data_IF_520387345134
#
_entry.id   IF_520387345134
#
_cell.length_a   1.000
_cell.length_b   1.000
_cell.length_c   1.000
_cell.angle_alpha   90.00
_cell.angle_beta   90.00
_cell.angle_gamma   90.00
#
_symmetry.space_group_name_H-M   'P 1'
#
loop_
_entity.id
_entity.type
_entity.pdbx_description
1 polymer ?
#
# COMPACT_ATOMS: atom_id res chain seq x y z
N UNK A 1 42.60 -26.30 -11.31
CA UNK A 1 41.64 -26.45 -10.28
C UNK A 1 41.28 -25.55 -9.45
N UNK A 2 42.97 -24.44 -8.85
CA UNK A 2 42.25 -24.05 -8.31
C UNK A 2 41.48 -22.50 -8.65
N UNK A 3 41.86 -22.28 -9.60
CA UNK A 3 40.99 -21.01 -10.95
C UNK A 3 39.69 -21.12 -11.05
N UNK A 4 39.71 -22.52 -10.76
CA UNK A 4 37.99 -23.14 -11.15
C UNK A 4 36.69 -22.49 -10.10
N UNK A 5 37.91 -23.28 -9.16
CA UNK A 5 37.10 -22.99 -7.66
C UNK A 5 37.32 -21.51 -7.36
N UNK A 6 37.93 -20.77 -7.75
CA UNK A 6 37.93 -19.32 -7.10
C UNK A 6 37.17 -18.34 -8.33
N UNK A 7 36.34 -19.16 -9.18
CA UNK A 7 35.55 -18.42 -9.93
C UNK A 7 33.94 -18.47 -9.35
N UNK A 8 34.18 -19.79 -8.79
CA UNK A 8 32.48 -20.43 -8.03
C UNK A 8 32.27 -19.72 -6.75
N UNK A 9 33.87 -19.54 -5.93
CA UNK A 9 33.14 -18.72 -4.90
C UNK A 9 33.15 -17.62 -5.38
N UNK A 10 33.65 -16.58 -6.21
CA UNK A 10 32.97 -15.14 -6.60
C UNK A 10 31.91 -15.27 -7.21
N UNK A 11 31.20 -16.31 -8.15
CA UNK A 11 29.87 -16.24 -8.58
C UNK A 11 29.05 -16.15 -7.50
N UNK A 12 29.33 -17.23 -6.12
CA UNK A 12 28.26 -17.49 -4.97
C UNK A 12 28.28 -15.91 -4.03
N UNK A 13 29.52 -15.59 -4.21
CA UNK A 13 29.56 -14.32 -3.53
C UNK A 13 29.10 -13.20 -4.41
N UNK A 14 29.01 -12.58 -5.46
CA UNK A 14 28.09 -12.21 -6.67
C UNK A 14 26.52 -11.99 -6.16
N UNK A 15 26.00 -13.34 -6.42
CA UNK A 15 24.69 -13.86 -6.24
C UNK A 15 24.41 -13.28 -4.78
N UNK A 16 25.18 -13.87 -4.09
CA UNK A 16 24.30 -13.15 -2.44
C UNK A 16 24.29 -11.95 -2.44
N UNK A 17 25.02 -11.24 -2.96
CA UNK A 17 24.99 -9.73 -2.83
C UNK A 17 23.96 -9.10 -3.29
N UNK A 18 23.66 -9.43 -4.92
CA UNK A 18 22.18 -9.46 -5.98
C UNK A 18 21.20 -9.42 -4.98
N UNK A 19 21.48 -10.93 -4.11
CA UNK A 19 19.76 -11.29 -3.48
C UNK A 19 19.89 -10.16 -1.74
N UNK A 20 21.30 -10.07 -1.28
CA UNK A 20 20.81 -9.16 -0.62
C UNK A 20 20.62 -7.50 -0.58
N UNK A 21 20.74 -6.98 -2.12
CA UNK A 21 20.62 -5.89 -2.47
C UNK A 21 18.65 -6.14 -2.47
N UNK A 22 18.86 -6.70 -3.42
CA UNK A 22 16.85 -7.08 -3.25
C UNK A 22 16.27 -7.33 -1.80
N UNK A 23 16.74 -7.88 -1.11
CA UNK A 23 16.16 -8.45 0.06
C UNK A 23 16.17 -6.48 1.16
N UNK A 24 17.28 -6.27 1.53
CA UNK A 24 17.30 -4.82 1.77
C UNK A 24 16.01 -4.03 1.42
N UNK A 25 16.05 -3.57 -0.03
CA UNK A 25 15.06 -2.96 -0.14
C UNK A 25 13.65 -2.79 -0.03
N UNK A 26 13.41 -4.57 -0.42
CA UNK A 26 12.26 -5.28 0.38
C UNK A 26 11.78 -4.76 1.34
N UNK A 27 12.73 -5.21 2.12
CA UNK A 27 12.42 -4.17 4.75
C UNK A 27 12.31 -3.04 4.22
N UNK A 28 13.28 -2.07 3.83
CA UNK A 28 13.33 -1.03 3.80
C UNK A 28 11.76 -0.50 3.19
N UNK A 29 11.19 -1.25 1.79
CA UNK A 29 9.51 -0.83 1.55
C UNK A 29 8.26 -1.39 2.63
N UNK A 30 8.78 -2.46 3.13
CA UNK A 30 7.76 -3.07 3.77
C UNK A 30 7.71 -2.14 5.20
N UNK A 31 8.70 -1.95 5.82
CA UNK A 31 8.72 -1.02 7.12
C UNK A 31 8.40 0.00 6.68
N UNK A 32 8.80 1.01 5.52
CA UNK A 32 8.01 2.21 5.57
C UNK A 32 6.69 2.41 4.86
N UNK A 33 6.28 1.42 4.76
CA UNK A 33 4.66 1.30 3.47
C UNK A 33 3.64 1.98 4.63
N UNK A 34 3.56 2.07 6.18
CA UNK A 34 2.89 2.29 6.68
C UNK A 34 2.91 3.95 6.71
N UNK A 35 4.27 4.41 6.86
CA UNK A 35 4.61 5.79 6.99
C UNK A 35 4.65 6.42 5.61
N UNK A 36 5.04 5.85 4.29
CA UNK A 36 4.17 5.89 2.95
C UNK A 36 2.69 6.70 3.10
N UNK A 37 1.70 5.74 3.55
CA UNK A 37 0.43 5.93 3.42
C UNK A 37 0.01 6.82 4.34
N UNK A 38 0.41 7.11 5.09
CA UNK A 38 0.42 8.48 6.35
C UNK A 38 0.91 9.28 6.14
N UNK A 39 1.99 9.89 5.24
CA UNK A 39 2.65 11.02 4.28
C UNK A 39 1.51 11.45 3.29
N UNK A 40 1.34 10.58 2.12
CA UNK A 40 -0.02 10.41 1.29
C UNK A 40 -0.90 11.05 1.34
N UNK A 41 -1.72 10.67 2.74
CA UNK A 41 -2.68 10.85 3.34
C UNK A 41 -2.78 12.52 3.87
N UNK A 42 -1.78 12.66 4.52
CA UNK A 42 -0.98 14.15 4.63
C UNK A 42 -1.22 15.12 3.79
N UNK A 43 -0.60 14.61 2.84
CA UNK A 43 -0.63 15.20 1.43
C UNK A 43 -2.14 15.76 0.89
N UNK A 44 -2.47 14.95 0.74
CA UNK A 44 -4.42 14.59 -0.07
C UNK A 44 -4.88 15.40 1.14
N UNK A 45 -4.69 15.07 2.16
CA UNK A 45 -5.66 16.20 2.88
C UNK A 45 -5.19 18.09 2.99
N UNK A 46 -4.31 17.93 2.60
CA UNK A 46 -3.74 19.80 2.78
C UNK A 46 -4.01 20.12 1.18
N UNK A 47 -4.13 19.44 0.04
CA UNK A 47 -4.81 19.95 -1.23
C UNK A 47 -6.43 20.25 -0.69
N UNK A 48 -6.88 19.40 -0.25
CA UNK A 48 -8.35 19.41 0.02
C UNK A 48 -8.66 20.63 1.08
N UNK A 49 -7.96 20.56 1.71
CA UNK A 49 -8.46 21.49 2.78
C UNK A 49 -7.66 23.50 2.13
N UNK A 50 -6.45 23.15 1.08
CA UNK A 50 -6.07 24.31 0.38
C UNK A 50 -7.41 24.76 -0.76
N UNK A 51 -7.62 23.89 -1.04
CA UNK A 51 -8.98 24.61 -2.03
C UNK A 51 -10.02 25.20 -1.42
N UNK A 52 -10.20 24.15 -0.32
CA UNK A 52 -11.73 25.00 0.60
C UNK A 52 -11.23 26.13 1.24
N UNK A 53 -10.11 26.37 1.27
CA UNK A 53 -9.43 27.85 2.51
C UNK A 53 -9.48 28.89 1.04
N UNK A 54 -9.06 28.09 -0.11
CA UNK A 54 -9.14 29.17 -1.57
C UNK A 54 -10.72 29.75 -1.85
N UNK A 55 -11.78 28.71 -1.80
CA UNK A 55 -12.89 28.85 -2.14
C UNK A 55 -13.52 30.03 -0.94
N UNK A 56 -13.45 29.89 0.12
CA UNK A 56 -13.55 30.67 1.14
C UNK A 56 -13.15 32.07 1.29
N UNK A 57 -11.92 32.34 0.85
CA UNK A 57 -11.17 33.77 1.09
C UNK A 57 -12.14 34.04 -0.32
N UNK A 58 -12.13 33.66 -1.33
CA UNK A 58 -12.53 34.06 -2.70
C UNK A 58 -14.01 34.71 -2.71
N UNK A 59 -14.80 33.47 -1.83
CA UNK A 59 -15.98 34.16 -1.91
C UNK A 59 -16.75 34.29 -0.69
N UNK A 60 -15.85 34.91 1.13
CA UNK A 60 -16.24 35.28 1.71
C UNK A 60 -17.44 36.14 2.43
N UNK A 61 -16.90 37.27 1.35
CA UNK A 61 -17.66 38.30 1.49
C UNK A 61 -18.84 38.85 0.61
N UNK A 62 -18.71 37.98 -0.62
CA UNK A 62 -19.76 37.93 -1.83
C UNK A 62 -20.92 36.82 -1.87
N UNK A 63 -20.61 35.63 -1.18
CA UNK A 63 -21.73 34.95 -0.97
C UNK A 63 -22.30 34.48 -0.24
N UNK A 64 -23.42 33.81 0.36
CA UNK A 64 -24.07 33.32 1.55
C UNK A 64 -23.09 32.16 1.87
N UNK A 65 -22.90 31.36 3.08
CA UNK A 65 -22.15 30.11 3.41
C UNK A 65 -22.48 28.90 2.83
N UNK A 66 -24.01 28.68 2.63
CA UNK A 66 -24.58 27.96 1.73
C UNK A 66 -24.18 27.58 0.38
N UNK A 67 -23.74 29.34 -0.70
CA UNK A 67 -23.40 29.09 -1.63
C UNK A 67 -21.93 28.86 -1.77
N UNK A 68 -21.06 28.69 -0.51
CA UNK A 68 -19.94 28.84 -0.55
C UNK A 68 -20.04 26.87 0.01
N UNK A 69 -20.08 26.22 0.61
CA UNK A 69 -20.63 25.09 0.72
C UNK A 69 -20.64 24.44 -0.81
N UNK A 70 -21.87 24.50 -1.46
CA UNK A 70 -22.22 24.19 -3.10
C UNK A 70 -20.92 23.66 -4.01
N UNK A 71 -20.04 24.98 -2.96
CA UNK A 71 -18.87 25.25 -4.56
C UNK A 71 -17.73 24.69 -4.09
N UNK A 72 -17.38 24.17 -2.60
CA UNK A 72 -16.20 23.47 -2.31
C UNK A 72 -16.88 22.00 -2.85
N UNK A 73 -18.15 21.72 -1.83
CA UNK A 73 -18.71 20.29 -2.41
C UNK A 73 -18.41 20.06 -4.23
N UNK A 74 -18.94 20.80 -4.88
CA UNK A 74 -18.50 20.59 -6.71
C UNK A 74 -17.06 20.34 -6.69
N UNK A 75 -16.32 21.32 -5.89
CA UNK A 75 -14.85 21.20 -6.02
C UNK A 75 -13.49 19.79 -5.68
N UNK A 76 -14.62 19.55 -4.61
CA UNK A 76 -14.10 18.21 -4.31
C UNK A 76 -14.70 16.83 -4.83
N UNK A 77 -16.17 16.95 -5.32
CA UNK A 77 -16.90 15.88 -5.79
C UNK A 77 -16.36 14.48 -6.84
N UNK A 78 -15.52 15.33 -7.78
CA UNK A 78 -14.49 14.13 -8.90
C UNK A 78 -12.94 14.25 -8.44
N UNK A 79 -12.84 14.51 -7.25
CA UNK A 79 -11.25 14.73 -7.04
C UNK A 79 -11.18 13.13 -6.34
N UNK A 80 -10.17 12.30 -7.28
CA UNK A 80 -10.26 11.19 -6.37
C UNK A 80 -8.61 10.67 -6.73
N UNK A 81 -8.00 10.03 -5.60
CA UNK A 81 -6.38 9.35 -5.54
C UNK A 81 -6.29 7.86 -5.66
N UNK A 82 -5.38 7.38 -5.66
CA UNK A 82 -5.36 5.97 -5.78
C UNK A 82 -6.40 5.26 -6.13
N UNK A 83 -5.85 4.94 -7.46
CA UNK A 83 -7.06 4.61 -8.84
C UNK A 83 -8.27 4.71 -8.31
N UNK A 84 -8.72 5.91 -7.92
CA UNK A 84 -10.36 6.22 -7.90
C UNK A 84 -10.57 5.60 -6.30
N UNK A 85 -10.05 4.87 -5.80
CA UNK A 85 -10.57 4.50 -4.38
C UNK A 85 -10.33 5.69 -3.20
N UNK A 86 -9.62 6.38 -3.50
CA UNK A 86 -9.52 7.74 -2.74
C UNK A 86 -10.10 8.97 -2.76
N UNK A 87 -10.83 9.36 -1.79
CA UNK A 87 -11.64 10.91 -2.31
C UNK A 87 -11.73 11.48 -0.87
N UNK A 88 -12.33 12.86 -0.17
CA UNK A 88 -12.85 13.33 0.53
C UNK A 88 -14.24 13.17 1.22
N UNK A 89 -14.09 13.62 2.49
CA UNK A 89 -15.73 13.55 3.10
C UNK A 89 -15.56 14.75 3.95
N UNK A 90 -16.89 15.77 4.40
CA UNK A 90 -16.70 16.96 4.98
C UNK A 90 -18.08 16.63 6.36
N UNK A 91 -17.60 16.85 7.61
CA UNK A 91 -18.18 16.84 8.58
C UNK A 91 -18.49 17.76 9.27
N UNK A 92 -19.71 18.33 10.17
CA UNK A 92 -19.95 19.28 11.00
C UNK A 92 -19.08 18.50 12.67
N UNK A 93 -18.55 19.33 13.04
CA UNK A 93 -18.07 19.15 14.50
C UNK A 93 -19.31 18.29 15.24
N UNK A 94 -20.50 18.36 15.04
CA UNK A 94 -21.48 17.70 16.07
C UNK A 94 -22.09 16.60 15.09
N UNK A 95 -21.05 16.28 13.68
CA UNK A 95 -21.46 14.80 13.55
C UNK A 95 -22.06 14.91 12.10
N UNK A 96 -22.30 15.70 11.69
CA UNK A 96 -23.89 16.00 11.22
C UNK A 96 -23.15 15.96 9.41
N UNK A 97 -22.94 14.69 8.41
CA UNK A 97 -22.29 14.97 7.14
C UNK A 97 -22.66 15.89 6.12
N UNK A 98 -21.94 16.83 5.97
CA UNK A 98 -22.00 18.17 4.95
C UNK A 98 -21.53 17.38 3.51
N UNK A 99 -20.68 16.62 3.73
CA UNK A 99 -20.47 16.36 2.05
C UNK A 99 -20.31 14.53 2.01
N UNK A 100 -20.55 13.37 1.15
CA UNK A 100 -19.76 12.12 0.71
C UNK A 100 -20.49 12.43 -0.46
N UNK A 101 -18.87 12.01 -1.36
CA UNK A 101 -18.91 11.72 -2.99
C UNK A 101 -19.70 10.42 -3.05
N UNK A 102 -19.78 9.45 -2.47
CA UNK A 102 -20.20 7.91 -3.21
C UNK A 102 -21.79 7.78 -1.89
N UNK A 103 -21.28 8.03 -1.19
CA UNK A 103 -22.99 7.59 -0.56
C UNK A 103 -23.30 9.23 -0.16
N UNK A 104 -23.93 9.72 -0.60
CA UNK A 104 -24.91 10.82 -0.81
C UNK A 104 -26.03 11.04 0.27
N UNK A 105 -26.61 9.61 0.26
CA UNK A 105 -27.45 9.79 1.64
C UNK A 105 -27.07 9.86 2.56
N UNK A 106 -25.72 9.90 2.92
CA UNK A 106 -25.64 10.54 4.39
C UNK A 106 -25.70 12.07 4.35
N UNK A 107 -25.49 12.89 3.17
CA UNK A 107 -25.40 14.13 3.62
C UNK A 107 -26.54 14.74 4.25
N UNK A 108 -26.81 15.71 5.32
CA UNK A 108 -28.00 16.06 5.97
C UNK A 108 -27.47 15.25 6.93
N UNK A 109 -27.44 14.25 7.05
CA UNK A 109 -27.92 12.82 8.10
C UNK A 109 -26.66 13.19 9.36
N UNK A 110 -27.21 13.15 10.77
CA UNK A 110 -26.70 12.48 11.91
C UNK A 110 -25.29 11.08 11.67
N UNK A 111 -24.67 11.69 11.67
CA UNK A 111 -23.32 10.05 11.19
C UNK A 111 -22.52 9.87 12.76
N UNK A 112 -22.68 10.80 13.68
CA UNK A 112 -22.00 10.88 14.88
C UNK A 112 -22.03 9.56 15.43
N UNK A 113 -22.95 8.40 15.63
CA UNK A 113 -23.37 7.74 16.29
C UNK A 113 -23.19 5.91 15.35
N UNK A 114 -22.84 6.34 14.03
CA UNK A 114 -22.53 4.98 13.73
C UNK A 114 -21.19 4.40 13.92
N UNK A 115 -21.41 3.10 14.35
CA UNK A 115 -20.29 2.02 14.53
C UNK A 115 -19.40 1.19 13.14
N UNK A 116 -18.47 1.11 13.72
CA UNK A 116 -17.79 -0.27 12.71
C UNK A 116 -18.28 -1.18 13.30
N UNK A 117 -17.90 -2.55 12.50
CA UNK A 117 -18.08 -3.88 12.98
C UNK A 117 -17.67 -4.09 14.36
N UNK A 118 -16.51 -3.45 15.12
CA UNK A 118 -15.90 -3.67 16.05
C UNK A 118 -16.41 -2.96 17.28
N UNK A 119 -17.22 -1.61 16.85
CA UNK A 119 -18.45 -0.85 17.50
C UNK A 119 -17.88 0.37 18.06
N UNK A 120 -16.43 0.61 17.33
CA UNK A 120 -16.22 1.88 17.20
C UNK A 120 -16.56 2.84 16.33
N UNK A 121 -16.95 4.08 17.01
CA UNK A 121 -17.31 5.30 16.35
C UNK A 121 -15.97 6.09 15.11
N UNK A 122 -15.50 6.16 14.34
CA UNK A 122 -14.86 6.37 13.19
C UNK A 122 -14.95 8.32 13.21
N UNK A 123 -16.10 8.40 13.49
CA UNK A 123 -16.68 9.83 13.05
C UNK A 123 -16.24 11.05 14.50
N UNK A 124 -16.93 10.02 15.92
CA UNK A 124 -16.54 10.49 16.94
C UNK A 124 -15.14 10.75 17.27
N UNK A 125 -13.90 9.47 16.61
CA UNK A 125 -12.23 9.66 16.85
C UNK A 125 -12.01 10.75 16.25
N UNK A 126 -12.35 10.87 14.53
CA UNK A 126 -11.96 11.84 13.77
C UNK A 126 -12.48 13.19 14.65
N UNK A 127 -13.82 13.52 15.07
CA UNK A 127 -13.82 14.99 15.81
C UNK A 127 -13.10 15.48 17.05
N UNK A 128 -12.62 13.76 17.98
CA UNK A 128 -12.26 14.50 18.85
C UNK A 128 -10.43 14.93 18.68
N UNK A 129 -10.27 13.96 17.74
CA UNK A 129 -8.73 14.20 17.65
C UNK A 129 -8.62 15.68 16.49
N UNK A 130 -9.78 16.17 16.10
CA UNK A 130 -9.75 17.44 15.33
C UNK A 130 -9.84 18.30 16.03
N UNK A 131 -10.19 18.36 17.55
CA UNK A 131 -10.84 19.58 18.73
C UNK A 131 -9.42 19.42 19.38
N UNK A 132 -8.44 18.52 19.76
CA UNK A 132 -7.67 17.72 20.66
C UNK A 132 -6.21 18.54 19.85
N UNK A 133 -6.40 18.26 18.67
CA UNK A 133 -4.79 18.42 17.73
C UNK A 133 -4.87 19.43 16.11
N UNK A 134 -6.03 19.59 15.87
CA UNK A 134 -6.51 20.28 14.69
C UNK A 134 -6.51 18.80 13.53
N UNK A 135 -5.65 18.61 13.53
CA UNK A 135 -5.17 16.91 12.48
C UNK A 135 -4.73 15.60 13.33
N UNK A 136 -5.16 14.48 12.75
CA UNK A 136 -4.44 13.59 12.91
C UNK A 136 -4.95 12.37 12.40
N UNK A 137 -4.44 11.50 12.67
CA UNK A 137 -4.64 10.06 12.00
C UNK A 137 -5.92 9.02 12.92
N UNK A 138 -6.59 8.28 12.42
CA UNK A 138 -7.18 7.35 13.18
C UNK A 138 -7.70 6.06 11.86
N UNK A 139 -8.32 5.26 12.55
CA UNK A 139 -8.39 3.99 12.14
C UNK A 139 -9.64 2.90 11.84
N UNK A 140 -10.37 2.88 11.33
CA UNK A 140 -11.64 1.79 11.33
C UNK A 140 -12.25 0.64 10.29
N UNK A 141 -12.58 -0.14 10.73
CA UNK A 141 -13.03 -1.13 9.37
C UNK A 141 -13.99 -0.54 8.51
N UNK A 142 -14.21 -1.16 6.97
CA UNK A 142 -15.34 -1.06 6.46
C UNK A 142 -15.12 -1.94 5.19
N UNK A 143 -16.09 -1.98 4.31
CA UNK A 143 -16.51 -2.65 3.55
C UNK A 143 -15.76 -1.85 2.02
N UNK A 144 -15.37 -2.80 1.26
CA UNK A 144 -14.91 -2.48 -0.12
C UNK A 144 -16.24 -1.81 -0.80
N UNK A 145 -15.86 -0.47 -1.90
CA UNK A 145 -17.43 -0.31 -2.69
C UNK A 145 -18.25 -1.52 -3.40
N UNK A 146 -17.67 -2.49 -3.80
CA UNK A 146 -18.42 -3.10 -4.62
C UNK A 146 -18.66 -4.81 -3.60
N UNK A 147 -17.83 -4.90 -2.96
CA UNK A 147 -17.49 -6.07 -1.78
C UNK A 147 -17.87 -6.04 -0.56
N UNK A 148 -19.06 -6.46 -0.64
CA UNK A 148 -19.38 -6.49 1.37
C UNK A 148 -19.25 -7.53 2.36
N UNK A 149 -18.52 -8.60 1.36
CA UNK A 149 -17.74 -9.84 1.82
C UNK A 149 -17.11 -9.79 3.27
N UNK A 150 -16.01 -8.45 2.69
CA UNK A 150 -15.12 -8.69 3.79
C UNK A 150 -14.57 -7.01 4.32
N UNK A 151 -14.60 -6.81 5.65
CA UNK A 151 -14.56 -5.11 6.41
C UNK A 151 -13.07 -5.52 6.13
N UNK A 152 -12.38 -4.70 5.92
CA UNK A 152 -10.65 -4.15 6.03
C UNK A 152 -10.48 -3.14 6.86
N UNK A 153 -9.69 -3.03 7.22
CA UNK A 153 -9.01 -2.01 7.95
C UNK A 153 -8.75 -0.49 6.71
N UNK A 154 -9.25 0.66 7.72
CA UNK A 154 -8.87 1.91 6.57
C UNK A 154 -7.80 2.69 7.84
N UNK A 155 -7.08 3.21 6.91
CA UNK A 155 -6.02 4.01 7.84
C UNK A 155 -6.85 5.58 7.51
N UNK A 156 -7.41 6.70 8.40
CA UNK A 156 -7.66 7.81 7.89
C UNK A 156 -6.93 9.02 8.63
N UNK A 157 -7.06 10.19 8.01
CA UNK A 157 -6.69 11.03 8.44
C UNK A 157 -7.99 12.28 8.45
N UNK A 158 -7.89 13.06 9.73
CA UNK A 158 -8.61 14.64 10.01
C UNK A 158 -8.23 15.54 9.63
N UNK A 159 -8.58 16.63 9.31
CA UNK A 159 -8.04 17.91 9.62
C UNK A 159 -9.39 19.12 9.93
N UNK A 160 -9.46 19.71 10.36
CA UNK A 160 -9.84 20.78 10.88
C UNK A 160 -10.32 21.79 9.84
N UNK A 161 -11.43 22.47 9.48
CA UNK A 161 -11.78 23.39 8.62
C UNK A 161 -12.51 24.74 9.30
N UNK A 162 -11.70 25.26 10.39
CA UNK A 162 -12.13 26.30 11.32
C UNK A 162 -13.31 27.44 10.50
N UNK A 163 -13.04 28.04 9.84
CA UNK A 163 -14.33 28.77 9.16
C UNK A 163 -15.69 28.34 9.13
N UNK A 164 -16.17 27.66 9.04
CA UNK A 164 -17.29 27.09 9.37
C UNK A 164 -17.79 25.54 10.47
N UNK A 165 -16.24 25.48 11.24
CA UNK A 165 -16.46 24.77 12.25
C UNK A 165 -16.07 22.94 11.48
N UNK A 166 -16.20 23.03 10.59
CA UNK A 166 -15.98 21.35 9.74
C UNK A 166 -14.71 20.69 10.23
N UNK A 167 -14.85 18.83 9.54
CA UNK A 167 -13.56 18.93 9.83
C UNK A 167 -13.84 18.39 8.14
N UNK A 168 -12.53 18.00 7.36
CA UNK A 168 -12.34 16.97 5.87
C UNK A 168 -11.86 15.84 6.94
N UNK A 169 -11.94 14.76 5.93
CA UNK A 169 -11.99 13.15 6.54
C UNK A 169 -11.44 13.14 5.14
N UNK A 170 -10.17 12.16 5.03
CA UNK A 170 -9.79 11.39 3.66
C UNK A 170 -9.31 9.89 4.31
N UNK A 171 -9.18 9.03 3.38
CA UNK A 171 -8.96 7.35 4.33
C UNK A 171 -8.21 6.44 2.51
N UNK A 172 -7.51 5.93 2.94
CA UNK A 172 -7.22 4.33 2.12
C UNK A 172 -7.22 2.89 2.80
N UNK A 173 -7.80 2.22 2.17
CA UNK A 173 -7.43 0.53 2.77
C UNK A 173 -6.05 0.36 3.06
N UNK A 174 -5.89 -0.54 4.53
CA UNK A 174 -4.31 -0.45 4.34
C UNK A 174 -3.62 -1.92 3.33
N UNK A 175 -4.46 -3.00 3.11
CA UNK A 175 -4.17 -3.98 2.32
C UNK A 175 -4.10 -3.49 1.03
N UNK A 176 -5.20 -2.52 0.38
CA UNK A 176 -4.84 -2.00 -0.83
C UNK A 176 -3.40 -1.34 -1.30
N UNK A 177 -3.19 -0.23 -0.03
CA UNK A 177 -1.45 0.47 -0.29
C UNK A 177 -0.42 -0.83 -0.27
N UNK A 178 -0.70 -1.63 0.78
CA UNK A 178 0.77 -2.12 1.02
C UNK A 178 0.28 -3.44 -0.13
N UNK A 179 -0.87 -4.24 -0.63
CA UNK A 179 -0.61 -4.59 -1.95
C UNK A 179 -0.20 -3.65 -3.30
N UNK A 180 -0.35 -2.46 -3.23
CA UNK A 180 0.16 -1.69 -3.83
C UNK A 180 1.90 -1.51 -4.05
N UNK A 181 2.06 -1.50 -2.77
CA UNK A 181 3.50 -1.31 -2.59
C UNK A 181 4.40 -2.48 -2.95
N UNK A 182 3.71 -3.42 -2.70
CA UNK A 182 4.54 -4.91 -3.45
C UNK A 182 4.77 -5.02 -4.34
N UNK A 183 3.45 -4.95 -5.23
CA UNK A 183 3.49 -5.01 -6.64
C UNK A 183 4.35 -3.94 -7.35
N UNK A 184 4.67 -2.94 -7.36
CA UNK A 184 5.93 -1.63 -7.72
C UNK A 184 7.89 -2.09 -7.27
N UNK A 185 7.40 -3.06 -5.56
CA UNK A 185 8.67 -3.37 -5.63
C UNK A 185 8.87 -4.54 -6.50
N UNK A 186 8.05 -5.59 -6.47
CA UNK A 186 8.10 -6.66 -7.63
C UNK A 186 8.26 -6.43 -9.42
N UNK A 187 7.81 -5.14 -9.41
CA UNK A 187 7.98 -4.38 -10.60
C UNK A 187 9.95 -4.56 -10.85
N UNK A 188 10.08 -3.55 -9.94
CA UNK A 188 11.27 -2.77 -9.86
C UNK A 188 12.36 -4.14 -9.90
N UNK A 189 12.14 -4.93 -9.21
CA UNK A 189 12.59 -5.99 -9.00
C UNK A 189 12.88 -7.04 -10.03
N UNK A 190 12.10 -7.02 -10.99
CA UNK A 190 11.99 -7.64 -11.96
C UNK A 190 12.82 -6.92 -13.49
N UNK A 191 12.52 -5.65 -13.41
CA UNK A 191 13.54 -4.44 -14.03
C UNK A 191 15.00 -4.96 -13.53
N UNK A 192 15.60 -4.84 -12.04
CA UNK A 192 17.14 -5.34 -11.94
C UNK A 192 17.45 -6.71 -12.79
N UNK A 193 16.89 -7.33 -12.62
CA UNK A 193 16.94 -8.73 -12.77
C UNK A 193 17.24 -9.11 -14.45
N UNK A 194 16.23 -8.33 -14.89
CA UNK A 194 16.15 -8.45 -16.49
C UNK A 194 17.67 -7.36 -17.15
N UNK A 195 18.22 -6.74 -16.40
CA UNK A 195 19.68 -5.82 -16.66
C UNK A 195 20.42 -6.51 -15.97
N UNK A 196 20.97 -7.68 -14.99
CA UNK A 196 21.87 -7.86 -14.96
C UNK A 196 22.24 -9.29 -15.40
N UNK A 197 21.58 -9.95 -16.69
CA UNK A 197 21.48 -11.27 -16.86
C UNK A 197 21.66 -12.28 -15.84
N UNK A 198 20.73 -11.93 -14.35
CA UNK A 198 20.99 -13.08 -13.53
C UNK A 198 19.42 -13.09 -13.55
N UNK A 199 18.62 -14.28 -13.44
CA UNK A 199 17.83 -14.27 -13.00
C UNK A 199 17.30 -14.35 -11.66
N UNK A 200 16.26 -13.48 -11.37
CA UNK A 200 15.85 -13.92 -9.67
C UNK A 200 14.25 -14.00 -9.51
N UNK A 201 13.73 -14.59 -8.92
CA UNK A 201 12.80 -15.17 -8.80
C UNK A 201 12.01 -15.10 -7.54
N UNK A 202 11.17 -14.77 -6.78
CA UNK A 202 10.19 -14.41 -5.37
C UNK A 202 9.33 -15.81 -5.48
N UNK A 203 9.24 -16.19 -4.07
CA UNK A 203 7.87 -17.19 -3.85
C UNK A 203 7.08 -16.66 -2.79
N UNK A 204 5.74 -16.68 -2.72
CA UNK A 204 5.27 -16.33 -1.28
C UNK A 204 5.52 -17.68 -0.13
N UNK A 205 4.52 -17.15 0.79
CA UNK A 205 4.88 -18.07 2.01
C UNK A 205 4.06 -19.26 1.78
N UNK A 206 3.16 -18.98 0.39
CA UNK A 206 2.38 -20.76 0.24
C UNK A 206 2.87 -21.26 -1.15
N UNK A 207 3.78 -20.71 -1.56
CA UNK A 207 4.75 -21.14 -2.13
C UNK A 207 4.73 -21.15 -3.81
N UNK A 208 3.84 -19.74 -3.80
CA UNK A 208 3.59 -19.76 -5.61
C UNK A 208 4.82 -18.22 -6.11
N UNK A 209 5.04 -18.68 -7.19
CA UNK A 209 5.46 -17.92 -7.79
C UNK A 209 5.47 -16.18 -7.74
N UNK A 210 5.92 -15.36 -7.25
CA UNK A 210 4.99 -13.68 -7.39
C UNK A 210 5.61 -13.05 -8.39
N UNK A 211 7.02 -13.57 -8.93
CA UNK A 211 8.28 -13.12 -9.96
C UNK A 211 8.77 -14.02 -10.48
N UNK A 212 8.55 -14.19 -11.71
CA UNK A 212 9.77 -15.51 -12.54
C UNK A 212 9.61 -14.75 -14.12
N UNK A 213 10.61 -15.47 -14.30
CA UNK A 213 11.25 -14.73 -16.06
C UNK A 213 10.23 -15.75 -16.77
N UNK A 214 9.68 -14.27 -17.85
CA UNK A 214 8.13 -14.69 -18.66
C UNK A 214 8.67 -15.63 -19.75
N UNK A 215 10.23 -15.90 -20.16
CA UNK A 215 10.27 -16.49 -21.16
C UNK A 215 10.89 -17.98 -20.91
N UNK A 216 10.36 -18.87 -19.87
CA UNK A 216 10.79 -20.17 -19.53
C UNK A 216 9.84 -20.96 -19.65
N UNK A 217 8.74 -20.72 -19.96
CA UNK A 217 7.11 -21.74 -19.90
C UNK A 217 7.77 -22.45 -20.96
N UNK A 218 8.24 -23.67 -20.97
CA UNK A 218 8.59 -25.14 -21.60
C UNK A 218 8.18 -25.73 -20.20
N UNK A 219 7.43 -26.90 -20.55
CA UNK A 219 6.91 -28.13 -19.63
C UNK A 219 8.60 -28.83 -18.71
N UNK A 220 9.56 -29.05 -19.35
CA UNK A 220 10.88 -28.89 -18.53
C UNK A 220 10.81 -27.71 -17.56
N UNK A 221 10.28 -26.78 -17.20
CA UNK A 221 10.48 -25.62 -16.87
C UNK A 221 9.31 -26.19 -15.31
N UNK A 222 8.61 -27.05 -15.23
CA UNK A 222 7.99 -27.55 -14.25
C UNK A 222 8.71 -27.91 -13.25
N UNK A 223 9.54 -28.78 -13.90
CA UNK A 223 10.37 -30.02 -13.07
C UNK A 223 11.72 -28.45 -12.20
N UNK A 224 11.74 -27.80 -12.88
CA UNK A 224 12.43 -26.50 -12.06
C UNK A 224 12.04 -25.72 -10.94
N UNK A 225 10.71 -25.48 -10.99
CA UNK A 225 10.03 -24.44 -10.26
C UNK A 225 9.77 -25.79 -9.55
N UNK A 226 10.30 -27.19 -9.33
CA UNK A 226 10.00 -28.06 -7.86
C UNK A 226 10.94 -27.96 -7.74
N UNK A 227 12.16 -27.60 -7.45
CA UNK A 227 13.94 -27.64 -7.20
C UNK A 227 13.76 -26.42 -6.80
N UNK A 228 12.81 -25.16 -6.87
CA UNK A 228 13.22 -24.22 -6.02
C UNK A 228 12.13 -24.46 -5.10
N UNK A 229 10.68 -24.56 -5.52
CA UNK A 229 9.90 -25.14 -4.58
C UNK A 229 10.55 -25.84 -3.09
N UNK A 230 10.89 -26.60 -3.49
CA UNK A 230 11.57 -28.09 -2.76
C UNK A 230 12.66 -26.79 -1.84
N UNK A 231 13.56 -26.37 -2.42
CA UNK A 231 14.12 -25.84 -1.57
C UNK A 231 13.84 -24.86 -0.85
N UNK A 232 13.11 -23.65 -1.32
CA UNK A 232 12.08 -22.86 -0.42
C UNK A 232 11.61 -23.96 0.37
N UNK A 233 11.05 -25.09 0.64
CA UNK A 233 10.23 -25.85 1.85
C UNK A 233 11.23 -26.33 2.85
N UNK A 234 12.53 -26.28 2.29
CA UNK A 234 13.63 -26.90 3.40
C UNK A 234 14.21 -25.77 4.22
N UNK A 235 14.48 -24.36 3.64
CA UNK A 235 14.79 -23.58 3.85
C UNK A 235 13.87 -22.96 5.28
N UNK A 236 12.31 -22.89 4.73
CA UNK A 236 11.21 -22.39 5.54
C UNK A 236 11.51 -23.16 6.63
N UNK A 237 11.73 -24.73 6.96
CA UNK A 237 11.25 -25.28 7.56
C UNK A 237 12.82 -25.82 8.69
N UNK A 238 13.89 -24.66 8.29
CA UNK A 238 14.73 -24.25 8.64
C UNK A 238 15.23 -23.28 9.56
N UNK A 239 16.18 -23.53 10.66
CA UNK A 239 16.29 -22.05 11.34
C UNK A 239 17.18 -21.14 10.70
N UNK A 240 17.97 -21.18 9.57
CA UNK A 240 18.48 -20.68 8.68
C UNK A 240 18.00 -19.76 7.81
N UNK A 241 18.40 -18.37 7.56
CA UNK A 241 17.54 -16.92 7.59
C UNK A 241 17.82 -17.20 5.77
N UNK A 242 19.16 -17.99 5.03
CA UNK A 242 19.43 -18.31 3.67
C UNK A 242 20.42 -19.49 3.33
N UNK A 243 19.80 -19.71 2.05
CA UNK A 243 20.55 -20.89 1.98
C UNK A 243 20.94 -20.94 0.31
N UNK A 244 22.15 -21.25 0.03
CA UNK A 244 22.69 -22.07 -1.64
C UNK A 244 21.89 -23.57 -2.18
N UNK A 245 21.73 -23.57 -2.95
CA UNK A 245 21.54 -24.95 -3.98
C UNK A 245 21.99 -24.80 -4.94
N UNK A 246 22.48 -26.37 -5.85
CA UNK A 246 23.02 -26.76 -7.13
C UNK A 246 22.05 -26.77 -7.47
N UNK A 247 21.68 -27.40 -8.93
CA UNK A 247 20.81 -27.94 -9.95
C UNK A 247 21.64 -27.99 -11.75
N UNK A 248 20.61 -29.04 -12.00
CA UNK A 248 21.43 -29.26 -13.15
C UNK A 248 20.46 -28.60 -13.69
N UNK A 249 21.15 -27.75 -15.14
CA UNK A 249 20.40 -27.40 -16.32
C UNK A 249 19.92 -28.22 -17.35
N UNK A 250 19.07 -28.33 -17.90
CA UNK A 250 18.58 -28.47 -19.44
C UNK A 250 19.82 -28.95 -20.18
N UNK A 251 20.64 -27.81 -20.18
CA UNK A 251 22.02 -27.60 -21.35
C UNK A 251 23.10 -28.65 -20.62
N UNK A 252 22.86 -29.32 -19.45
CA UNK A 252 23.51 -30.19 -18.97
C UNK A 252 24.74 -29.11 -17.93
N UNK A 253 24.67 -28.09 -17.95
CA UNK A 253 25.61 -27.18 -17.25
C UNK A 253 24.71 -26.97 -15.73
N UNK A 254 25.93 -27.24 -14.16
CA UNK A 254 25.89 -26.74 -12.78
C UNK A 254 25.10 -25.57 -13.18
N UNK A 255 24.25 -25.17 -12.29
CA UNK A 255 23.47 -23.64 -11.87
C UNK A 255 23.30 -23.84 -10.61
N UNK A 256 24.14 -22.09 -9.73
CA UNK A 256 23.93 -22.11 -8.27
C UNK A 256 22.92 -21.27 -8.12
N UNK A 257 22.31 -21.11 -7.35
CA UNK A 257 21.17 -20.14 -7.00
C UNK A 257 21.46 -20.02 -5.48
N UNK A 258 20.68 -19.08 -4.98
CA UNK A 258 20.89 -18.45 -3.09
C UNK A 258 19.69 -17.83 -3.03
N UNK A 259 18.90 -18.79 -2.38
CA UNK A 259 17.66 -17.94 -1.16
C UNK A 259 17.78 -17.51 -0.66
N UNK A 260 16.60 -16.69 0.20
CA UNK A 260 16.60 -15.91 1.40
C UNK A 260 15.22 -15.44 1.62
N UNK A 261 15.30 -16.10 2.90
CA UNK A 261 13.68 -15.20 3.58
C UNK A 261 13.84 -13.78 3.83
N UNK A 262 12.43 -13.55 3.50
CA UNK A 262 12.22 -12.24 3.71
C UNK A 262 11.34 -12.14 5.14
N UNK A 263 11.59 -10.95 5.58
CA UNK A 263 10.37 -10.86 7.09
C UNK A 263 9.33 -10.23 6.96
#
# INVERSE_FOLDING_TARGET
>A
RVLFRSYIELNKELIKNNINTVYNYINNKNASANELLKQKLKFEINTAHDIMASIYDKYKNQKTKEEIIEIMKTALENVRFNEGRGYFSIHTMEGVNVFHPIYKEFEGTLVLNRKDIYGDYPVRDAIAIAKAKTEGFFSWYYYKLKDKSKELKKLGIVKEFEPYNFIITTAEFEEDFENKVKNETIEYIKDIGDAEKDFIFIIDKDANFLLTRTKLVNVSDIEKENIFVKSYKELKNSNDKDKYFQYEHISKSEKISYLRKVE
#
